data_IF_521287309168
#
_entry.id   IF_521287309168
#
_cell.length_a   1.000
_cell.length_b   1.000
_cell.length_c   1.000
_cell.angle_alpha   90.00
_cell.angle_beta   90.00
_cell.angle_gamma   90.00
#
_symmetry.space_group_name_H-M   'P 1'
#
loop_
_entity.id
_entity.type
_entity.pdbx_description
1 polymer ?
#
# COMPACT_ATOMS: atom_id res chain seq x y z
N UNK A 1 7.07 -6.15 -5.63
CA UNK A 1 8.37 -5.48 -5.74
C UNK A 1 9.13 -5.50 -5.10
N UNK A 2 10.06 -5.82 -4.72
CA UNK A 2 11.28 -5.79 -3.34
C UNK A 2 12.42 -4.86 -4.39
N UNK A 3 12.94 -3.82 -3.70
CA UNK A 3 14.08 -3.34 -4.08
C UNK A 3 14.98 -3.53 -3.00
N UNK A 4 16.78 -4.07 -3.30
CA UNK A 4 17.59 -4.60 -2.24
C UNK A 4 18.44 -3.59 -2.25
N UNK A 5 18.78 -3.08 -1.20
CA UNK A 5 19.62 -1.74 -0.52
C UNK A 5 20.59 -2.47 0.16
N UNK A 6 21.80 -1.93 -0.03
CA UNK A 6 22.88 -1.93 0.87
C UNK A 6 23.27 -0.59 1.81
N UNK A 7 22.66 -0.99 2.75
CA UNK A 7 23.06 0.41 3.86
C UNK A 7 24.49 -0.14 4.91
N UNK A 8 25.16 1.21 4.92
CA UNK A 8 26.50 0.91 5.93
C UNK A 8 25.69 0.71 7.08
N UNK A 9 26.24 -0.54 7.94
CA UNK A 9 26.28 -1.17 9.18
C UNK A 9 26.74 0.47 9.94
N UNK A 10 25.94 0.32 11.09
CA UNK A 10 25.59 1.85 11.83
C UNK A 10 27.36 2.05 12.76
N UNK A 11 28.16 0.53 13.24
CA UNK A 11 29.30 0.60 13.62
C UNK A 11 30.16 1.36 12.91
N UNK A 12 30.43 1.48 11.18
CA UNK A 12 30.90 2.44 10.40
C UNK A 12 30.49 3.45 10.30
N UNK A 13 29.31 4.14 9.78
CA UNK A 13 29.81 5.44 9.99
C UNK A 13 30.16 6.66 10.55
N UNK A 14 31.18 5.92 11.60
CA UNK A 14 31.85 7.31 12.39
C UNK A 14 33.36 7.19 11.65
N UNK A 15 33.86 6.29 10.85
CA UNK A 15 34.87 6.03 10.11
C UNK A 15 34.41 7.02 8.27
N UNK A 16 35.92 7.67 8.09
CA UNK A 16 36.11 8.89 7.20
C UNK A 16 35.89 7.76 5.97
N UNK A 17 35.47 8.39 4.76
CA UNK A 17 35.00 7.13 3.30
C UNK A 17 36.62 6.77 2.86
N UNK A 18 38.02 6.84 3.37
CA UNK A 18 38.76 6.32 2.42
C UNK A 18 39.18 5.10 3.40
N UNK A 19 38.69 4.97 4.91
CA UNK A 19 39.11 3.82 5.72
C UNK A 19 37.63 2.69 5.21
N UNK A 20 36.65 3.52 5.21
CA UNK A 20 35.43 2.34 4.57
C UNK A 20 35.83 2.11 3.08
N UNK A 21 36.50 2.60 2.06
CA UNK A 21 36.63 2.18 0.86
C UNK A 21 37.80 1.39 1.09
N UNK A 22 39.02 1.16 1.82
CA UNK A 22 40.01 0.28 2.54
C UNK A 22 39.76 -0.57 3.08
N UNK A 23 38.39 -1.15 4.09
CA UNK A 23 37.79 -2.17 4.73
C UNK A 23 37.19 -2.74 3.73
N UNK A 24 36.30 -2.01 2.39
CA UNK A 24 35.76 -3.07 1.76
C UNK A 24 36.82 -3.53 0.41
N UNK A 25 37.56 -2.61 0.29
CA UNK A 25 38.93 -3.80 -0.45
C UNK A 25 39.44 -5.10 0.26
N UNK A 26 39.49 -5.11 1.27
CA UNK A 26 39.80 -6.00 2.09
C UNK A 26 38.70 -6.87 2.57
N UNK A 27 37.90 -6.88 1.76
CA UNK A 27 36.76 -7.80 2.03
C UNK A 27 35.45 -7.98 3.12
N UNK A 28 35.72 -6.69 4.23
CA UNK A 28 35.29 -6.79 5.11
C UNK A 28 34.28 -6.47 4.70
N UNK A 29 32.98 -6.84 5.41
CA UNK A 29 31.56 -7.00 5.56
C UNK A 29 30.67 -5.48 5.90
N UNK A 30 30.93 -4.59 5.42
CA UNK A 30 30.49 -3.35 6.10
C UNK A 30 28.92 -2.94 5.88
N UNK A 31 28.61 -3.38 5.03
CA UNK A 31 26.56 -3.41 4.28
C UNK A 31 26.05 -4.24 5.36
N UNK A 32 24.80 -3.79 5.59
CA UNK A 32 23.82 -4.69 5.51
C UNK A 32 23.10 -4.94 4.75
N UNK A 33 22.04 -5.90 3.51
CA UNK A 33 21.40 -6.09 3.19
C UNK A 33 20.06 -5.85 3.42
N UNK A 34 19.22 -4.78 2.95
CA UNK A 34 18.24 -4.66 3.39
C UNK A 34 17.29 -4.37 2.08
N UNK A 35 16.08 -5.67 1.95
CA UNK A 35 14.87 -5.49 1.19
C UNK A 35 13.58 -4.39 1.37
N UNK A 36 13.62 -4.18 0.71
CA UNK A 36 12.76 -2.81 0.81
C UNK A 36 11.39 -2.97 0.06
N UNK A 37 10.23 -3.33 0.38
CA UNK A 37 9.27 -3.76 -0.30
C UNK A 37 8.75 -1.91 -1.43
N UNK A 38 9.18 -2.14 -2.68
CA UNK A 38 8.44 -0.80 -3.06
C UNK A 38 6.77 -0.90 -3.52
N UNK A 39 6.54 -1.92 -3.67
CA UNK A 39 5.42 -1.51 -4.23
C UNK A 39 4.78 -3.19 -4.33
N UNK A 40 3.62 -3.25 -3.54
CA UNK A 40 2.73 -4.65 -2.97
C UNK A 40 1.37 -4.40 -3.74
N UNK A 41 0.80 -5.24 -4.96
CA UNK A 41 -0.62 -5.11 -5.29
C UNK A 41 -1.09 -6.12 -5.10
N UNK A 42 -2.56 -6.20 -4.09
CA UNK A 42 -3.04 -7.16 -3.44
C UNK A 42 -4.30 -7.62 -4.63
N UNK A 43 -4.63 -6.99 -5.93
CA UNK A 43 -5.78 -7.59 -6.51
C UNK A 43 -7.32 -7.29 -5.82
N UNK A 44 -7.34 -8.22 -6.76
CA UNK A 44 -9.25 -8.28 -6.38
C UNK A 44 -9.12 -9.21 -5.60
N UNK A 45 -9.60 -9.21 -4.16
CA UNK A 45 -9.51 -10.04 -3.17
C UNK A 45 -10.25 -9.94 -1.79
N UNK A 46 -11.13 -10.95 -1.26
CA UNK A 46 -11.62 -10.41 0.24
C UNK A 46 -10.28 -10.09 1.46
N UNK A 47 -10.90 -9.88 2.53
CA UNK A 47 -9.92 -10.22 3.94
C UNK A 47 -8.85 -11.35 3.97
N UNK A 48 -7.97 -11.03 3.87
CA UNK A 48 -6.90 -12.73 3.73
C UNK A 48 -5.71 -12.24 4.85
N UNK A 49 -4.46 -13.13 5.37
CA UNK A 49 -3.53 -13.30 5.56
C UNK A 49 -2.50 -12.19 5.07
N UNK A 50 -2.67 -11.79 3.78
CA UNK A 50 -1.70 -11.33 3.43
C UNK A 50 -1.95 -9.79 4.36
N UNK A 51 -2.70 -9.39 4.73
CA UNK A 51 -3.32 -7.91 5.27
C UNK A 51 -2.27 -8.00 6.91
N UNK A 52 -1.58 -8.95 7.30
CA UNK A 52 -0.65 -8.91 8.06
C UNK A 52 0.63 -9.02 7.92
N UNK A 53 0.66 -9.24 6.65
CA UNK A 53 2.06 -9.46 6.07
C UNK A 53 2.89 -7.87 5.79
N UNK A 54 3.99 -8.28 6.75
CA UNK A 54 5.17 -6.54 6.81
C UNK A 54 5.48 -5.84 5.34
N UNK A 55 6.00 -6.47 4.43
CA UNK A 55 5.80 -6.17 3.16
C UNK A 55 5.11 -6.12 2.83
N UNK A 56 3.83 -6.30 2.65
CA UNK A 56 2.61 -5.43 2.14
C UNK A 56 2.25 -4.38 2.84
N UNK A 57 2.23 -4.35 4.27
CA UNK A 57 1.70 -3.40 4.72
C UNK A 57 2.81 -2.09 5.09
N UNK A 58 4.17 -2.28 4.81
CA UNK A 58 5.25 -1.38 5.05
C UNK A 58 5.31 -1.18 3.79
N UNK A 59 5.49 -1.54 2.35
CA UNK A 59 5.59 -1.09 0.57
C UNK A 59 5.22 0.69 1.04
N UNK A 60 6.22 0.91 -0.51
CA UNK A 60 6.24 2.19 -0.40
C UNK A 60 5.02 2.79 -1.06
N UNK A 61 4.79 2.21 -1.92
CA UNK A 61 2.76 1.88 -2.67
C UNK A 61 2.43 0.60 -2.31
N UNK A 62 0.97 0.85 -2.03
CA UNK A 62 0.01 -0.66 -1.89
C UNK A 62 -1.14 -0.03 -2.83
N UNK A 63 -1.08 -1.06 -3.96
CA UNK A 63 -2.30 -1.45 -4.81
C UNK A 63 -3.07 -1.75 -4.17
N UNK A 64 -4.52 -1.73 -3.91
CA UNK A 64 -5.46 -2.59 -3.20
C UNK A 64 -7.05 -1.90 -4.18
N UNK A 65 -7.84 -3.59 -4.10
CA UNK A 65 -9.32 -2.79 -4.38
C UNK A 65 -9.72 -2.30 -2.81
N UNK A 66 -11.10 -1.86 -3.51
CA UNK A 66 -12.55 -1.41 -2.40
C UNK A 66 -13.18 -1.41 -3.40
N UNK A 67 -14.09 -2.47 -3.66
CA UNK A 67 -15.32 -2.33 -4.46
C UNK A 67 -16.76 -1.93 -3.93
N UNK A 68 -16.61 -2.33 -2.47
CA UNK A 68 -18.27 -1.91 -1.73
C UNK A 68 -18.10 -1.05 -0.97
N UNK A 69 -18.94 0.04 -1.03
CA UNK A 69 -18.70 1.61 -0.24
C UNK A 69 -19.92 1.41 0.73
N UNK A 70 -21.46 1.20 0.02
CA UNK A 70 -22.50 1.32 0.56
C UNK A 70 -22.60 -0.33 1.52
N UNK A 71 -23.70 0.34 2.76
CA UNK A 71 -24.02 -0.41 3.84
C UNK A 71 -24.56 -1.67 3.39
N UNK A 72 -25.33 -1.74 2.11
CA UNK A 72 -26.29 -2.77 2.15
C UNK A 72 -25.69 -3.85 0.92
N UNK A 73 -24.59 -3.61 1.11
CA UNK A 73 -23.09 -4.37 0.28
C UNK A 73 -22.52 -5.15 0.65
N UNK A 74 -22.76 -5.30 2.26
CA UNK A 74 -21.33 -6.43 3.18
C UNK A 74 -21.89 -7.67 2.62
N UNK A 75 -22.84 -8.20 1.94
CA UNK A 75 -23.36 -9.59 1.73
C UNK A 75 -22.86 -9.79 0.29
N UNK A 76 -22.69 -8.68 -0.24
CA UNK A 76 -22.12 -9.20 -2.36
C UNK A 76 -20.48 -8.73 -1.69
N UNK A 77 -20.02 -8.19 -0.69
CA UNK A 77 -18.38 -8.04 -0.82
C UNK A 77 -17.90 -9.66 -0.28
N UNK A 78 -19.01 -10.58 0.69
CA UNK A 78 -18.56 -11.28 1.04
C UNK A 78 -18.55 -12.69 0.43
N UNK A 79 -19.71 -12.34 -0.92
CA UNK A 79 -20.03 -13.55 -1.61
C UNK A 79 -19.26 -13.13 -2.68
N UNK A 80 -18.76 -11.90 -3.50
CA UNK A 80 -17.78 -12.23 -4.26
C UNK A 80 -16.21 -12.20 -3.78
N UNK A 81 -16.23 -12.33 -2.47
CA UNK A 81 -14.89 -12.23 -2.08
C UNK A 81 -13.98 -10.78 -2.57
N UNK A 82 -14.61 -10.04 -2.19
CA UNK A 82 -14.07 -8.77 -2.23
C UNK A 82 -14.40 -7.38 -1.48
N UNK A 83 -13.41 -6.61 -1.25
CA UNK A 83 -13.28 -5.72 0.24
C UNK A 83 -14.63 -4.77 -0.09
N UNK A 84 -14.97 -4.71 1.44
CA UNK A 84 -15.95 -3.37 1.83
C UNK A 84 -15.07 -2.42 2.30
N UNK A 85 -15.33 -0.97 2.64
CA UNK A 85 -14.74 0.29 3.09
C UNK A 85 -14.63 -0.07 4.84
N UNK A 86 -15.30 -1.04 5.00
CA UNK A 86 -15.20 -1.11 6.73
C UNK A 86 -13.96 -1.80 6.78
N UNK A 87 -13.73 -3.26 6.19
CA UNK A 87 -12.66 -3.66 6.17
C UNK A 87 -11.42 -2.96 5.58
N UNK A 88 -11.08 -2.32 4.74
CA UNK A 88 -10.72 -1.91 4.03
C UNK A 88 -9.85 -0.32 5.09
N UNK A 89 -10.82 0.16 6.02
CA UNK A 89 -10.61 1.27 6.90
C UNK A 89 -10.30 0.76 8.20
N UNK A 90 -10.09 -0.51 8.46
CA UNK A 90 -9.99 -1.20 9.60
C UNK A 90 -8.27 -1.79 9.33
N UNK A 91 -7.88 -2.18 8.24
CA UNK A 91 -6.88 -2.80 7.65
C UNK A 91 -5.82 -1.76 7.67
N UNK A 92 -6.51 -0.29 6.82
CA UNK A 92 -5.22 1.03 6.62
C UNK A 92 -5.04 1.16 7.72
N UNK A 93 -5.31 1.18 9.15
CA UNK A 93 -5.09 1.63 10.18
C UNK A 93 -3.92 1.44 10.83
N UNK A 94 -2.91 0.18 10.21
CA UNK A 94 -2.04 -0.54 10.14
C UNK A 94 -0.87 -0.76 9.02
N UNK A 95 -1.45 0.16 8.03
CA UNK A 95 -0.70 0.43 6.51
C UNK A 95 0.58 1.80 6.86
N UNK A 96 1.62 1.45 6.93
CA UNK A 96 2.38 2.57 6.89
C UNK A 96 3.11 2.91 5.46
N UNK A 97 2.21 2.06 4.53
CA UNK A 97 2.54 2.82 2.66
C UNK A 97 2.52 4.11 2.47
N UNK A 98 3.44 4.77 1.71
CA UNK A 98 3.32 6.46 1.57
C UNK A 98 2.50 6.71 0.84
N UNK A 99 1.90 5.71 -0.11
CA UNK A 99 1.11 6.07 -1.47
C UNK A 99 -0.06 4.46 -1.29
N UNK A 100 -1.28 4.93 -1.75
CA UNK A 100 -1.89 4.10 -1.11
C UNK A 100 -3.16 4.35 -2.78
N UNK A 101 -3.13 3.22 -3.93
CA UNK A 101 -3.80 3.37 -4.81
C UNK A 101 -5.23 2.70 -4.42
N UNK A 102 -6.17 2.66 -4.67
CA UNK A 102 -7.78 1.90 -4.52
C UNK A 102 -8.07 1.94 -6.07
N UNK A 103 -8.13 0.94 -6.44
CA UNK A 103 -8.78 -0.25 -7.78
C UNK A 103 -9.81 -0.61 -7.97
N UNK A 104 -10.90 -0.99 -8.76
CA UNK A 104 -11.33 -1.91 -8.82
C UNK A 104 -12.71 -1.69 -7.81
N UNK A 105 -12.95 -0.13 -7.98
CA UNK A 105 -14.76 0.35 -7.24
C UNK A 105 -15.51 0.32 -8.26
N UNK A 106 -16.66 -0.13 -7.84
CA UNK A 106 -17.87 -0.89 -7.95
C UNK A 106 -18.13 -0.06 -9.33
N UNK A 107 -18.95 -0.04 -10.20
CA UNK A 107 -19.60 0.41 -11.34
C UNK A 107 -20.69 1.61 -10.82
N UNK A 108 -21.41 1.10 -9.81
CA UNK A 108 -22.76 2.03 -9.19
C UNK A 108 -22.16 2.88 -8.44
N UNK A 109 -20.57 2.81 -7.37
CA UNK A 109 -20.28 3.51 -6.69
C UNK A 109 -19.46 4.80 -7.35
N UNK A 110 -20.50 6.16 -7.15
CA UNK A 110 -20.06 7.77 -7.70
C UNK A 110 -19.08 8.04 -6.61
N UNK A 111 -17.46 7.98 -7.86
CA UNK A 111 -16.23 8.19 -6.77
C UNK A 111 -16.45 9.52 -5.60
N UNK A 112 -17.04 10.60 -6.30
CA UNK A 112 -17.59 11.73 -4.88
C UNK A 112 -18.32 11.19 -3.98
N UNK A 113 -18.97 10.47 -3.86
CA UNK A 113 -19.05 9.61 -2.80
C UNK A 113 -18.20 8.44 -2.44
N UNK A 114 -17.52 7.53 -2.76
CA UNK A 114 -16.07 6.99 -2.27
C UNK A 114 -15.11 7.89 -1.62
N UNK A 115 -14.83 8.98 -2.29
CA UNK A 115 -14.41 10.12 -1.15
C UNK A 115 -14.47 10.71 -0.10
N UNK A 116 -16.05 10.83 -0.29
CA UNK A 116 -16.91 11.77 1.17
C UNK A 116 -16.65 10.36 2.55
N UNK A 117 -16.99 9.26 2.04
CA UNK A 117 -16.85 7.84 2.92
C UNK A 117 -15.12 7.74 3.49
N UNK A 118 -14.72 7.88 2.60
CA UNK A 118 -13.06 7.27 2.77
C UNK A 118 -12.66 8.91 3.58
N UNK A 119 -13.10 10.28 3.40
CA UNK A 119 -12.66 10.95 4.19
C UNK A 119 -13.15 11.16 5.61
N UNK A 120 -14.83 10.71 5.71
CA UNK A 120 -15.66 10.53 7.00
C UNK A 120 -15.03 9.22 7.73
N UNK A 121 -14.34 8.14 7.27
CA UNK A 121 -14.16 6.67 7.84
C UNK A 121 -12.84 6.78 8.45
N UNK A 122 -11.64 7.95 7.74
CA UNK A 122 -9.94 7.43 8.10
C UNK A 122 -9.52 8.78 8.73
N UNK A 123 -8.39 9.02 9.12
CA UNK A 123 -7.54 9.73 9.77
C UNK A 123 -7.15 10.54 8.48
N UNK A 124 -6.69 11.73 8.63
CA UNK A 124 -6.51 13.00 7.57
C UNK A 124 -5.30 12.44 7.50
N UNK A 125 -4.35 11.92 7.83
CA UNK A 125 -3.05 11.57 7.56
C UNK A 125 -3.15 10.01 6.41
N UNK A 126 -3.82 8.78 7.19
CA UNK A 126 -4.33 7.96 6.11
C UNK A 126 -4.97 8.40 5.19
N UNK A 127 -6.05 9.34 4.85
CA UNK A 127 -6.83 10.04 3.78
C UNK A 127 -6.19 10.80 2.65
N UNK A 128 -5.01 11.59 2.81
CA UNK A 128 -4.06 12.31 2.22
C UNK A 128 -3.00 11.11 1.29
N UNK A 129 -2.32 10.10 1.88
CA UNK A 129 -1.51 9.12 0.83
C UNK A 129 -2.66 8.46 -0.11
N UNK A 130 -4.04 8.17 0.09
CA UNK A 130 -5.02 7.62 -0.99
C UNK A 130 -5.30 8.57 -2.10
N UNK A 131 -4.92 7.25 -2.91
CA UNK A 131 -5.64 8.50 -4.41
C UNK A 131 -5.89 7.04 -5.15
N UNK A 132 -7.58 7.18 -5.81
CA UNK A 132 -8.47 6.24 -6.80
C UNK A 132 -8.30 6.65 -8.00
N UNK A 133 -8.19 5.34 -8.55
CA UNK A 133 -7.88 5.04 -9.60
C UNK A 133 -9.20 4.54 -10.41
N UNK A 134 -10.11 5.16 -11.19
CA UNK A 134 -11.20 4.65 -11.37
C UNK A 134 -10.98 5.26 -13.06
N UNK A 135 -11.29 4.07 -14.16
CA UNK A 135 -11.92 4.37 -15.76
C UNK A 135 -12.86 5.33 -15.47
N UNK A 136 -11.92 6.22 -16.57
CA UNK A 136 -13.27 6.60 -17.03
C UNK A 136 -13.96 6.28 -17.53
N UNK A 137 -15.31 5.85 -18.00
CA UNK A 137 -16.09 5.35 -18.92
C UNK A 137 -16.27 6.31 -20.32
N UNK A 138 -16.15 6.18 -21.03
CA UNK A 138 -16.89 7.07 -22.25
C UNK A 138 -18.50 7.59 -21.67
N UNK A 139 -18.46 8.52 -22.18
CA UNK A 139 -20.31 9.13 -22.08
C UNK A 139 -21.45 7.83 -23.12
N UNK A 140 -22.41 7.48 -22.36
CA UNK A 140 -22.94 6.99 -23.14
C UNK A 140 -23.45 7.75 -24.42
N UNK A 141 -23.00 7.35 -26.06
CA UNK A 141 -23.67 7.75 -27.31
C UNK A 141 -24.98 8.13 -27.15
N UNK A 142 -25.67 9.36 -26.99
CA UNK A 142 -26.91 9.77 -27.28
C UNK A 142 -27.65 9.54 -28.81
#
# INVERSE_FOLDING_TARGET
>A
IIDRRYKLKDEYLQYPGHEIAKMRKEGVAITNVQDVPLVSCVGDTGVGDFMKLDRVNQSEILITECTFFEEDHHSRAKAGKHLHIDQLVKWLENVSAKHIVLVHLSRRTHIGQARKMLRKSLSKNIYERISILMHKQPAPKV
#
